data_IF_492749706124
#
_entry.id   IF_492749706124
#
_cell.length_a   1.000
_cell.length_b   1.000
_cell.length_c   1.000
_cell.angle_alpha   90.00
_cell.angle_beta   90.00
_cell.angle_gamma   90.00
#
_symmetry.space_group_name_H-M   'P 1'
#
loop_
_entity.id
_entity.type
_entity.pdbx_description
1 polymer ?
#
# COMPACT_ATOMS: atom_id res chain seq x y z
N UNK A 1 2.34 -17.17 40.53
CA UNK A 1 2.36 -16.42 39.57
C UNK A 1 3.95 -15.65 39.62
N UNK A 2 4.50 -15.20 40.47
CA UNK A 2 6.31 -15.28 40.14
C UNK A 2 6.99 -15.63 39.42
N UNK A 3 6.71 -17.13 39.32
CA UNK A 3 7.53 -18.30 38.56
C UNK A 3 7.13 -17.93 37.02
N UNK A 4 6.20 -17.68 36.67
CA UNK A 4 5.64 -17.47 35.49
C UNK A 4 6.38 -16.07 34.74
N UNK A 5 6.38 -15.04 35.77
CA UNK A 5 7.01 -13.67 35.31
C UNK A 5 8.33 -13.74 35.27
N UNK A 6 9.29 -14.55 35.73
CA UNK A 6 11.01 -14.96 35.78
C UNK A 6 11.12 -15.62 34.81
N UNK A 7 9.68 -16.46 34.20
CA UNK A 7 10.44 -17.08 32.84
C UNK A 7 9.93 -16.25 31.59
N UNK A 8 9.03 -15.66 31.52
CA UNK A 8 8.39 -14.62 30.56
C UNK A 8 9.94 -13.54 30.27
N UNK A 9 10.43 -12.92 31.26
CA UNK A 9 11.59 -12.51 31.52
C UNK A 9 12.84 -12.90 30.81
N UNK A 10 12.90 -13.99 31.66
CA UNK A 10 14.20 -14.65 30.86
C UNK A 10 13.63 -15.02 29.31
N UNK A 11 13.31 -15.97 28.94
CA UNK A 11 12.82 -15.27 26.94
C UNK A 11 12.61 -13.78 26.71
N UNK A 12 12.34 -13.02 27.05
CA UNK A 12 12.46 -11.87 26.81
C UNK A 12 13.52 -10.77 26.70
N UNK A 13 14.55 -11.27 27.51
CA UNK A 13 15.89 -10.86 27.94
C UNK A 13 16.91 -11.87 26.85
N UNK A 14 16.46 -13.10 26.60
CA UNK A 14 17.47 -14.42 25.73
C UNK A 14 17.16 -13.45 24.41
N UNK A 15 15.57 -13.27 24.19
CA UNK A 15 15.15 -12.87 22.45
C UNK A 15 15.86 -11.80 22.31
N UNK A 16 16.18 -10.88 22.90
CA UNK A 16 16.72 -9.39 23.11
C UNK A 16 17.99 -9.51 22.80
N UNK A 17 18.93 -9.94 23.54
CA UNK A 17 20.23 -10.41 23.81
C UNK A 17 20.86 -11.59 22.51
N UNK A 18 20.27 -12.16 21.92
CA UNK A 18 19.97 -12.86 20.83
C UNK A 18 20.06 -12.13 19.43
N UNK A 19 18.92 -11.02 18.95
CA UNK A 19 18.62 -10.27 18.54
C UNK A 19 20.15 -9.09 18.51
N UNK A 20 20.57 -8.59 19.36
CA UNK A 20 21.58 -8.06 19.56
C UNK A 20 22.86 -8.37 19.45
N UNK A 21 23.52 -9.98 19.28
CA UNK A 21 24.71 -10.39 18.93
C UNK A 21 24.13 -10.59 17.64
N UNK A 22 23.32 -11.03 16.75
CA UNK A 22 23.13 -11.03 15.46
C UNK A 22 23.43 -9.63 14.75
N UNK A 23 22.55 -9.13 15.57
CA UNK A 23 23.37 -7.52 14.96
C UNK A 23 24.02 -7.03 14.89
N UNK A 24 24.92 -6.95 15.78
CA UNK A 24 26.80 -6.67 15.88
C UNK A 24 27.48 -7.51 14.87
N UNK A 25 27.37 -9.33 14.95
CA UNK A 25 27.80 -9.62 14.04
C UNK A 25 27.58 -9.69 12.70
N UNK A 26 26.33 -9.07 12.26
CA UNK A 26 25.75 -8.19 10.74
C UNK A 26 27.04 -6.99 10.62
N UNK A 27 26.83 -6.30 11.18
CA UNK A 27 27.59 -4.94 11.30
C UNK A 27 29.29 -5.55 10.88
N UNK A 28 29.36 -6.66 11.46
CA UNK A 28 31.03 -7.27 11.54
C UNK A 28 31.52 -7.59 10.16
N UNK A 29 29.96 -8.29 9.40
CA UNK A 29 30.67 -8.72 8.03
C UNK A 29 30.37 -7.72 7.24
N UNK A 30 29.69 -6.69 7.08
CA UNK A 30 29.10 -5.72 6.37
C UNK A 30 29.74 -4.99 5.27
N UNK A 31 31.19 -5.03 5.43
CA UNK A 31 32.07 -4.18 4.56
C UNK A 31 32.69 -5.21 3.35
N UNK A 32 31.86 -6.62 4.03
CA UNK A 32 32.38 -7.91 2.93
C UNK A 32 31.11 -8.92 2.23
N UNK A 33 30.07 -7.76 2.63
CA UNK A 33 28.78 -8.03 1.83
C UNK A 33 28.53 -7.54 0.58
N UNK A 34 28.20 -8.40 -0.30
CA UNK A 34 27.85 -8.02 -1.89
C UNK A 34 26.86 -6.51 -1.45
N UNK A 35 27.48 -5.92 -2.38
CA UNK A 35 25.87 -4.85 -2.92
C UNK A 35 24.74 -5.47 -2.98
N UNK A 36 23.86 -5.23 -2.34
CA UNK A 36 22.19 -5.58 -2.60
C UNK A 36 22.15 -5.41 -3.87
N UNK A 37 21.26 -6.64 -4.40
CA UNK A 37 20.67 -6.86 -5.76
C UNK A 37 20.12 -5.56 -6.33
N UNK A 38 19.91 -4.97 -7.35
CA UNK A 38 19.02 -3.74 -7.73
C UNK A 38 17.49 -4.77 -8.33
N UNK A 39 17.93 -5.92 -8.68
CA UNK A 39 16.93 -6.58 -9.00
C UNK A 39 16.14 -7.00 -8.06
N UNK A 40 16.48 -6.80 -6.72
CA UNK A 40 15.15 -6.58 -6.04
C UNK A 40 14.36 -5.66 -5.21
N UNK A 41 14.58 -4.78 -5.63
CA UNK A 41 14.41 -3.26 -5.68
C UNK A 41 12.94 -3.33 -6.67
N UNK A 42 13.90 -3.50 -8.00
CA UNK A 42 12.89 -3.77 -9.19
C UNK A 42 11.31 -4.87 -9.23
N UNK A 43 11.96 -5.84 -8.58
CA UNK A 43 10.66 -6.77 -8.36
C UNK A 43 9.40 -6.29 -7.58
N UNK A 44 10.19 -5.72 -6.43
CA UNK A 44 9.32 -4.87 -5.54
C UNK A 44 8.56 -3.88 -6.68
N UNK A 45 8.99 -2.84 -7.14
CA UNK A 45 8.69 -2.06 -7.92
C UNK A 45 7.49 -2.41 -9.13
N UNK A 46 7.84 -3.03 -9.51
CA UNK A 46 7.14 -4.16 -10.46
C UNK A 46 5.39 -4.52 -9.63
N UNK A 47 6.44 -5.43 -8.63
CA UNK A 47 4.85 -5.87 -8.21
C UNK A 47 3.82 -4.90 -7.57
N UNK A 48 4.53 -3.92 -6.98
CA UNK A 48 3.89 -3.07 -6.59
C UNK A 48 3.05 -1.88 -7.47
N UNK A 49 3.64 -1.50 -8.91
CA UNK A 49 2.92 -0.79 -9.62
C UNK A 49 1.64 -2.07 -10.18
N UNK A 50 1.47 -3.01 -10.56
CA UNK A 50 0.47 -3.71 -11.29
C UNK A 50 -0.14 -4.24 -10.14
N UNK A 51 0.12 -4.48 -8.79
CA UNK A 51 -1.16 -4.55 -7.77
C UNK A 51 -1.22 -3.02 -7.69
N UNK A 52 -1.08 -1.78 -7.98
CA UNK A 52 -2.06 -0.76 -7.87
C UNK A 52 -2.63 -0.12 -9.26
N UNK A 53 -2.12 -1.06 -10.16
CA UNK A 53 -3.20 -0.54 -11.38
C UNK A 53 -4.37 -1.75 -11.21
N UNK A 54 -4.29 -3.22 -11.05
CA UNK A 54 -5.03 -3.87 -10.51
C UNK A 54 -6.19 -3.23 -9.78
N UNK A 55 -5.74 -3.16 -8.86
CA UNK A 55 -6.39 -2.86 -7.63
C UNK A 55 -7.04 -1.53 -8.03
N UNK A 56 -7.03 -0.42 -8.73
CA UNK A 56 -7.51 1.06 -8.95
C UNK A 56 -8.34 0.17 -10.44
N UNK A 57 -8.21 -0.71 -11.44
CA UNK A 57 -9.16 -1.28 -12.29
C UNK A 57 -10.17 -1.97 -11.56
N UNK A 58 -10.20 -2.29 -10.38
CA UNK A 58 -11.58 -3.21 -9.33
C UNK A 58 -12.33 -2.32 -9.13
N UNK A 59 -11.60 -1.48 -8.33
CA UNK A 59 -12.34 -0.56 -7.29
C UNK A 59 -13.40 0.42 -8.40
N UNK A 60 -12.78 0.95 -9.90
CA UNK A 60 -13.18 1.63 -10.76
C UNK A 60 -14.74 0.21 -11.32
N UNK A 61 -14.47 -0.81 -11.46
CA UNK A 61 -15.73 -1.40 -12.08
C UNK A 61 -16.23 -1.85 -10.44
N UNK A 62 -16.41 -2.19 -9.59
CA UNK A 62 -16.94 -1.99 -8.28
C UNK A 62 -18.19 -0.99 -8.21
N UNK A 63 -17.29 0.73 -8.32
CA UNK A 63 -18.01 1.95 -8.34
C UNK A 63 -19.48 1.38 -9.65
N UNK A 64 -18.10 1.47 -10.75
CA UNK A 64 -19.47 1.16 -12.04
C UNK A 64 -21.02 -0.19 -11.56
N UNK A 65 -20.90 -1.22 -10.96
CA UNK A 65 -21.61 -1.95 -10.84
C UNK A 65 -22.49 -1.26 -10.02
N UNK A 66 -21.85 -0.75 -8.40
CA UNK A 66 -23.09 -0.23 -7.60
C UNK A 66 -23.55 1.48 -8.53
N UNK A 67 -23.06 1.86 -9.11
CA UNK A 67 -23.71 3.37 -9.72
C UNK A 67 -24.91 2.41 -10.35
N UNK A 68 -24.87 1.30 -11.32
CA UNK A 68 -26.29 1.15 -12.32
C UNK A 68 -26.73 0.22 -11.61
N UNK A 69 -26.61 -0.24 -10.38
CA UNK A 69 -27.85 -0.67 -9.30
C UNK A 69 -28.63 0.42 -9.18
N UNK A 70 -27.89 1.62 -8.66
CA UNK A 70 -28.73 2.91 -7.89
C UNK A 70 -29.24 3.07 -9.10
N UNK A 71 -28.74 3.62 -10.47
CA UNK A 71 -28.84 4.35 -11.49
C UNK A 71 -28.93 3.66 -12.67
N UNK A 72 -30.67 3.03 -13.22
CA UNK A 72 -30.68 2.05 -14.60
C UNK A 72 -30.61 2.72 -15.35
N UNK A 73 -30.04 2.81 -16.22
CA UNK A 73 -29.89 3.34 -17.69
C UNK A 73 -29.30 5.01 -17.94
N UNK A 74 -28.53 5.07 -16.96
CA UNK A 74 -27.54 6.16 -16.76
C UNK A 74 -26.08 5.79 -16.93
N UNK A 75 -25.35 6.70 -17.92
CA UNK A 75 -24.23 6.70 -18.13
C UNK A 75 -23.11 7.02 -17.13
N UNK A 76 -22.67 6.24 -16.66
CA UNK A 76 -21.68 6.21 -15.27
C UNK A 76 -20.81 7.07 -15.73
N UNK A 77 -20.41 7.94 -14.42
CA UNK A 77 -19.41 9.48 -14.26
C UNK A 77 -18.17 8.49 -14.09
N UNK A 78 -17.21 8.62 -14.75
CA UNK A 78 -15.60 8.24 -13.95
C UNK A 78 -15.61 7.94 -12.72
N UNK A 79 -14.93 7.48 -11.81
CA UNK A 79 -14.75 7.97 -10.57
C UNK A 79 -13.33 8.51 -9.76
N UNK A 80 -14.16 8.98 -9.17
CA UNK A 80 -13.13 10.27 -8.54
C UNK A 80 -11.71 9.70 -8.18
N UNK A 81 -10.15 9.87 -8.35
CA UNK A 81 -9.31 9.13 -8.00
C UNK A 81 -9.05 9.30 -6.64
N UNK A 82 -8.90 8.25 -5.67
CA UNK A 82 -8.84 8.48 -4.26
C UNK A 82 -7.57 8.99 -4.00
N UNK A 83 -6.45 8.73 -4.38
CA UNK A 83 -5.12 9.68 -3.74
C UNK A 83 -5.18 11.00 -4.43
N UNK A 84 -5.72 11.37 -5.30
CA UNK A 84 -5.94 12.80 -5.79
C UNK A 84 -6.81 13.96 -5.09
N UNK A 85 -6.27 14.44 -4.91
CA UNK A 85 -7.00 15.74 -3.80
C UNK A 85 -7.26 17.18 -4.67
N UNK A 86 -6.77 17.05 -5.76
CA UNK A 86 -7.11 18.23 -6.68
C UNK A 86 -8.08 18.70 -7.17
N UNK A 87 -8.08 19.59 -8.24
CA UNK A 87 -9.59 20.18 -8.83
C UNK A 87 -9.44 18.58 -10.17
N UNK A 88 -10.59 18.08 -10.15
CA UNK A 88 -11.08 16.93 -10.92
C UNK A 88 -11.87 16.88 -12.23
N UNK A 89 -10.93 16.23 -13.59
CA UNK A 89 -11.66 16.74 -14.57
C UNK A 89 -11.68 18.07 -14.93
N UNK A 90 -10.17 18.98 -14.89
CA UNK A 90 -10.56 20.09 -15.25
C UNK A 90 -10.24 20.13 -16.67
N UNK A 91 -11.13 21.07 -17.65
CA UNK A 91 -10.81 20.78 -18.70
C UNK A 91 -10.29 22.43 -19.03
N UNK A 92 -10.11 22.98 -19.85
CA UNK A 92 -9.46 24.18 -20.33
C UNK A 92 -9.91 25.30 -19.12
N UNK A 93 -9.15 24.57 -18.07
CA UNK A 93 -8.94 25.73 -16.49
C UNK A 93 -10.29 25.70 -15.46
N UNK A 94 -11.19 25.33 -16.43
CA UNK A 94 -12.51 24.22 -15.41
C UNK A 94 -12.69 23.21 -14.88
N UNK A 95 -13.31 22.89 -13.53
CA UNK A 95 -13.59 21.86 -13.53
C UNK A 95 -14.86 21.39 -14.22
N UNK A 96 -14.54 20.35 -14.91
CA UNK A 96 -16.07 19.68 -15.10
C UNK A 96 -17.12 19.34 -13.82
N UNK A 97 -17.82 19.97 -14.02
CA UNK A 97 -19.36 19.22 -13.08
C UNK A 97 -19.48 17.91 -13.30
N UNK A 98 -19.02 17.57 -12.10
CA UNK A 98 -19.21 16.26 -11.84
C UNK A 98 -20.67 15.66 -12.57
N UNK A 99 -20.72 14.55 -13.48
CA UNK A 99 -22.32 14.35 -13.65
C UNK A 99 -23.62 14.62 -12.32
N UNK A 100 -23.25 14.45 -11.53
CA UNK A 100 -24.51 14.65 -10.70
C UNK A 100 -25.10 16.06 -10.72
N UNK A 101 -24.47 16.91 -11.06
CA UNK A 101 -25.06 18.62 -11.06
C UNK A 101 -26.06 18.40 -12.39
N UNK A 102 -26.00 17.59 -12.75
CA UNK A 102 -26.72 17.88 -14.57
C UNK A 102 -27.77 16.98 -14.40
N UNK A 103 -28.17 16.69 -13.28
CA UNK A 103 -29.79 15.97 -13.68
C UNK A 103 -30.72 16.88 -12.20
#
# INVERSE_FOLDING_TARGET
MQGVWSQLWRKYADYKYNKFERFAVWEMIEPYRRPKTFTTLITIYVAAFYTGVIGAAVTEQLYKEKFWEEHPGKTVPLMKPVFYRGPWRVYRGEAIASDASSQ
#
